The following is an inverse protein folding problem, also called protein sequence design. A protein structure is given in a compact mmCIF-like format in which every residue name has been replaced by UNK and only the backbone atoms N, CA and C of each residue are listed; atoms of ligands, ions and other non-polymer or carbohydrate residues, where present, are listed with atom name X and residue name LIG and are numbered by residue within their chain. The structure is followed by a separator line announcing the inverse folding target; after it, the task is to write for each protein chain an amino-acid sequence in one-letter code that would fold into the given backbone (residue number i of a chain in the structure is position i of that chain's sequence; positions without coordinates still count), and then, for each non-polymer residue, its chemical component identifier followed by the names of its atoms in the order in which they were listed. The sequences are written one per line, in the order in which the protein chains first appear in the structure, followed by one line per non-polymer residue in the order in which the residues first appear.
data_IF_143949867418
#
_entry.id   IF_143949867418
#
_cell.length_a   1.000
_cell.length_b   1.000
_cell.length_c   1.000
_cell.angle_alpha   90.00
_cell.angle_beta   90.00
_cell.angle_gamma   90.00
#
_symmetry.space_group_name_H-M   'P 1'
#
loop_
_entity.id
_entity.type
_entity.pdbx_description
1 polymer ?
#
# COMPACT_ATOMS: atom_id res chain seq x y z
N UNK A 1 -18.57 -2.14 -3.37
CA UNK A 1 -17.66 -2.32 -2.91
C UNK A 1 -16.31 -0.88 -2.38
N UNK A 2 -16.58 0.19 -1.19
CA UNK A 2 -15.89 1.12 -1.47
C UNK A 2 -14.46 1.24 -1.51
N UNK A 3 -14.00 2.27 -2.37
CA UNK A 3 -12.39 1.99 -2.52
C UNK A 3 -11.69 3.06 -1.79
N UNK A 4 -10.57 3.00 -1.12
CA UNK A 4 -10.39 4.13 -0.29
C UNK A 4 -9.04 4.78 -1.10
N UNK A 5 -8.78 4.55 -2.37
CA UNK A 5 -8.34 5.38 -3.19
C UNK A 5 -9.30 6.63 -3.86
N UNK A 6 -10.45 6.71 -3.73
CA UNK A 6 -11.46 7.91 -3.99
C UNK A 6 -11.28 8.80 -3.59
N UNK A 7 -10.91 8.78 -2.00
CA UNK A 7 -11.31 9.39 -0.56
C UNK A 7 -9.71 10.02 0.06
N UNK A 8 -8.70 9.33 -0.72
CA UNK A 8 -7.34 10.08 -0.21
C UNK A 8 -6.54 11.06 -1.18
N UNK A 9 -5.42 11.80 -1.37
CA UNK A 9 -4.54 11.64 -2.41
C UNK A 9 -5.21 12.94 -3.54
N UNK A 10 -5.87 13.73 -2.55
CA UNK A 10 -6.65 14.72 -3.31
C UNK A 10 -5.92 15.67 -3.89
N UNK A 11 -4.45 15.76 -4.15
CA UNK A 11 -3.56 16.86 -4.45
C UNK A 11 -2.96 16.14 -5.96
N UNK A 12 -2.52 16.87 -6.79
CA UNK A 12 -1.78 16.17 -8.13
C UNK A 12 -0.14 16.61 -7.41
N UNK A 13 -0.03 15.37 -6.77
CA UNK A 13 1.80 14.82 -6.11
C UNK A 13 1.51 14.95 -4.36
N UNK A 14 2.82 14.66 -4.29
CA UNK A 14 2.95 15.04 -2.86
C UNK A 14 3.80 15.84 -2.47
N UNK A 15 3.97 16.86 -1.35
CA UNK A 15 4.65 18.07 -1.09
C UNK A 15 5.91 17.36 -0.39
N UNK A 16 5.42 16.47 0.63
CA UNK A 16 6.25 16.28 1.63
C UNK A 16 6.56 14.27 1.58
N UNK A 17 7.55 13.70 1.67
CA UNK A 17 8.07 12.73 2.32
C UNK A 17 8.36 12.37 3.66
N UNK A 18 7.72 10.98 4.00
CA UNK A 18 8.21 10.39 5.44
C UNK A 18 8.64 9.52 5.14
N UNK A 19 9.39 8.91 6.05
CA UNK A 19 10.32 7.90 6.40
C UNK A 19 9.92 6.96 7.24
N UNK A 20 9.86 5.64 6.97
CA UNK A 20 9.10 4.67 7.98
C UNK A 20 10.16 3.75 8.45
N UNK A 21 10.82 4.35 10.07
CA UNK A 21 11.84 4.18 10.52
C UNK A 21 11.70 2.58 11.28
N UNK A 22 12.30 1.52 10.86
CA UNK A 22 13.70 1.85 10.79
C UNK A 22 14.06 1.40 9.33
N UNK A 23 13.52 0.85 8.52
CA UNK A 23 13.22 1.09 7.02
C UNK A 23 13.72 2.14 6.29
N UNK A 24 14.04 2.55 5.45
CA UNK A 24 14.42 3.61 3.96
C UNK A 24 13.57 3.70 3.43
N UNK A 25 12.18 3.10 3.35
CA UNK A 25 11.15 3.43 2.70
C UNK A 25 10.20 4.56 2.90
N UNK A 26 10.29 6.01 1.32
CA UNK A 26 9.64 6.73 2.22
C UNK A 26 7.97 6.42 1.47
N UNK A 27 7.42 7.76 2.29
CA UNK A 27 5.41 7.55 1.84
C UNK A 27 5.16 9.29 1.43
N UNK A 28 4.23 9.12 0.49
CA UNK A 28 3.64 10.57 0.51
C UNK A 28 2.55 10.77 1.29
N UNK A 29 2.11 12.21 1.23
CA UNK A 29 1.10 12.69 2.39
C UNK A 29 -0.25 12.05 1.69
N UNK A 30 -0.51 11.56 0.67
CA UNK A 30 -1.94 10.42 0.66
C UNK A 30 -1.74 9.18 1.57
N UNK A 31 -0.84 8.75 0.99
CA UNK A 31 -0.33 7.26 2.20
C UNK A 31 -0.21 7.52 3.53
N UNK A 32 -0.08 8.43 4.12
CA UNK A 32 -0.06 8.97 5.35
C UNK A 32 -0.92 9.17 5.97
N UNK A 33 -2.16 10.27 4.80
CA UNK A 33 -3.17 10.34 5.18
C UNK A 33 -4.48 9.04 5.58
N UNK A 34 -3.87 8.37 4.55
CA UNK A 34 -5.65 7.09 4.39
C UNK A 34 -4.36 6.46 5.91
N UNK A 35 -3.29 6.32 6.12
CA UNK A 35 -2.80 5.35 7.25
C UNK A 35 -2.88 6.12 8.57
N UNK A 36 -3.10 7.27 8.88
CA UNK A 36 -3.83 7.68 9.78
C UNK A 36 -5.17 8.01 9.86
N UNK A 37 -6.10 7.79 9.07
CA UNK A 37 -7.39 8.21 8.86
C UNK A 37 -8.36 6.97 9.03
N UNK A 38 -7.33 5.29 8.30
CA UNK A 38 -7.73 4.49 8.42
C UNK A 38 -7.29 3.70 9.64
N UNK A 39 -6.24 3.85 10.76
CA UNK A 39 -5.38 3.19 11.43
C UNK A 39 -4.67 2.04 10.73
N UNK A 40 -4.52 2.64 9.47
CA UNK A 40 -3.85 1.43 8.45
C UNK A 40 -2.46 1.10 8.28
N UNK A 41 -1.90 1.69 9.39
CA UNK A 41 -0.13 2.04 9.63
C UNK A 41 0.57 0.18 9.58
N UNK A 42 -0.17 -0.25 9.28
CA UNK A 42 0.03 -1.85 9.49
C UNK A 42 0.04 -2.22 7.90
N UNK A 43 -0.70 -1.60 7.21
CA UNK A 43 -0.34 -2.01 5.87
C UNK A 43 0.93 -1.61 5.37
N UNK A 44 1.03 -0.21 5.58
CA UNK A 44 2.93 0.27 5.69
C UNK A 44 3.56 -1.12 5.94
N UNK A 45 3.72 -1.34 7.08
CA UNK A 45 4.48 -1.89 8.14
C UNK A 45 4.72 -3.61 7.14
N UNK A 46 3.14 -4.01 6.46
CA UNK A 46 2.96 -5.36 5.56
C UNK A 46 4.37 -5.35 4.58
N UNK A 47 3.82 -4.10 3.91
CA UNK A 47 4.04 -3.35 2.46
C UNK A 47 6.12 -3.98 3.33
N UNK A 48 6.34 -3.07 3.51
CA UNK A 48 7.65 -3.16 4.32
C UNK A 48 8.42 -4.23 4.67
N UNK A 49 7.75 -4.85 5.39
CA UNK A 49 8.19 -6.52 5.76
C UNK A 49 8.31 -7.41 4.78
N UNK A 50 7.72 -7.09 3.55
CA UNK A 50 7.44 -8.18 2.43
C UNK A 50 9.14 -7.93 1.85
N UNK A 51 9.53 -6.44 1.75
CA UNK A 51 10.98 -6.18 1.34
C UNK A 51 11.72 -6.77 1.44
N UNK A 52 12.24 -7.91 2.91
CA UNK A 52 12.70 -8.50 3.22
C UNK A 52 12.72 -9.45 2.11
N UNK A 53 11.70 -9.92 1.28
CA UNK A 53 12.37 -11.02 0.80
C UNK A 53 12.83 -10.29 -0.79
N UNK A 54 14.22 -11.10 -1.14
CA UNK A 54 14.84 -10.54 -2.65
C UNK A 54 13.91 -10.73 -3.52
N UNK A 55 13.13 -11.26 -4.09
CA UNK A 55 12.22 -11.38 -5.33
C UNK A 55 11.04 -10.60 -5.44
N UNK A 56 10.64 -9.99 -4.31
CA UNK A 56 9.98 -8.76 -4.02
C UNK A 56 10.72 -7.27 -4.09
N UNK A 57 11.59 -7.12 -3.45
CA UNK A 57 12.51 -6.11 -3.05
C UNK A 57 13.23 -5.50 -4.70
N UNK A 58 13.32 -6.99 -5.44
CA UNK A 58 13.87 -6.96 -7.06
C UNK A 58 13.18 -5.97 -8.01
N UNK A 59 11.75 -6.10 -7.57
CA UNK A 59 11.05 -5.06 -8.38
C UNK A 59 10.89 -3.63 -7.96
N UNK A 60 11.24 -2.97 -8.90
CA UNK A 60 11.10 -1.31 -8.77
C UNK A 60 9.96 -0.47 -9.02
N UNK A 61 9.06 -1.28 -9.06
CA UNK A 61 7.34 -0.66 -9.45
C UNK A 61 6.72 -1.87 -9.06
N UNK A 62 6.04 -1.91 -7.72
CA UNK A 62 5.18 -2.72 -7.31
C UNK A 62 4.10 -1.91 -7.10
N UNK A 63 2.15 -2.78 -7.24
CA UNK A 63 1.64 -2.38 -7.04
C UNK A 63 0.72 -3.45 -6.09
N UNK A 64 -0.03 -2.97 -4.96
CA UNK A 64 -0.01 -3.63 -3.98
C UNK A 64 -1.56 -3.00 -3.63
N UNK A 65 -2.44 -4.15 -4.07
CA UNK A 65 -4.23 -4.19 -4.05
C UNK A 65 -4.40 -5.29 -2.60
N UNK A 66 -4.90 -3.88 -1.33
CA UNK A 66 -5.66 -4.70 -0.45
C UNK A 66 -7.33 -5.01 -0.88
N UNK A 67 -7.84 -6.03 -0.85
CA UNK A 67 -9.17 -6.11 -1.11
C UNK A 67 -9.82 -7.14 -0.18
N UNK A 68 -11.20 -7.07 0.95
CA UNK A 68 -11.63 -7.36 1.70
C UNK A 68 -12.55 -7.97 1.01
N UNK A 69 -12.23 -9.84 1.08
CA UNK A 69 -12.95 -11.14 0.71
C UNK A 69 -14.47 -11.08 1.57
N UNK A 70 -14.75 -11.23 2.95
CA UNK A 70 -15.20 -11.79 3.08
C UNK A 70 -15.58 -10.64 5.17
N UNK A 71 -16.33 -9.78 5.80
CA UNK A 71 -15.90 -9.24 6.65
C UNK A 71 -14.93 -8.40 7.46
N UNK A 72 -14.27 -9.06 8.09
CA UNK A 72 -12.72 -8.15 8.45
C UNK A 72 -11.32 -9.26 7.91
N UNK A 73 -12.19 -10.19 6.88
CA UNK A 73 -10.94 -11.03 6.24
C UNK A 73 -10.71 -9.99 4.83
N UNK A 74 -9.24 -9.98 4.91
CA UNK A 74 -8.55 -9.28 3.72
C UNK A 74 -8.06 -10.39 2.69
N UNK A 75 -7.52 -10.03 1.61
CA UNK A 75 -6.21 -10.31 1.05
C UNK A 75 -5.33 -9.32 0.24
N UNK A 76 -3.89 -8.97 0.46
CA UNK A 76 -3.41 -8.24 -0.22
C UNK A 76 -2.48 -9.01 -1.59
N UNK A 77 -2.26 -8.06 -2.63
CA UNK A 77 -1.72 -8.95 -4.14
C UNK A 77 -0.81 -8.02 -4.22
N UNK A 78 0.70 -8.19 -4.41
CA UNK A 78 1.49 -7.55 -5.12
C UNK A 78 1.89 -8.04 -6.52
N UNK A 79 1.88 -6.90 -7.53
CA UNK A 79 1.90 -6.83 -8.69
C UNK A 79 3.27 -6.23 -9.31
N UNK A 80 4.44 -6.57 -10.34
CA UNK A 80 5.07 -5.38 -10.95
C UNK A 80 4.52 -4.25 -12.13
N UNK A 81 3.29 -4.12 -11.86
CA UNK A 81 3.21 -3.25 -12.61
C UNK A 81 2.34 -3.68 -14.02
N UNK A 82 3.00 -4.67 -14.63
CA UNK A 82 2.72 -6.12 -15.88
C UNK A 82 1.53 -6.42 -15.52
N UNK A 83 1.14 -6.62 -14.22
CA UNK A 83 -0.07 -7.73 -13.97
C UNK A 83 0.68 -9.04 -13.68
N UNK A 84 1.93 -9.13 -13.54
CA UNK A 84 2.45 -10.32 -13.13
C UNK A 84 2.59 -10.39 -11.94
N UNK A 85 1.77 -11.70 -10.88
CA UNK A 85 1.77 -11.22 -9.34
C UNK A 85 3.47 -12.02 -9.39
N UNK A 86 3.81 -10.54 -7.98
CA UNK A 86 5.11 -10.71 -6.96
C UNK A 86 5.07 -11.53 -5.96
N UNK A 87 3.86 -11.41 -5.14
CA UNK A 87 3.63 -12.17 -4.22
C UNK A 87 1.90 -11.83 -3.83
N UNK A 88 1.49 -12.55 -2.50
CA UNK A 88 0.36 -12.48 -2.02
C UNK A 88 -0.25 -12.99 -0.58
N UNK A 89 -0.71 -12.46 0.27
CA UNK A 89 -0.72 -12.71 1.34
C UNK A 89 -2.09 -12.51 2.24
N UNK A 90 -3.03 -13.66 2.82
CA UNK A 90 -4.12 -13.56 3.39
C UNK A 90 -4.01 -12.66 4.70
N UNK A 91 -4.92 -11.55 5.13
CA UNK A 91 -5.24 -10.92 6.62
C UNK A 91 -6.34 -11.59 7.09
N UNK A 92 -6.32 -12.83 8.13
CA UNK A 92 -7.52 -13.02 8.79
C UNK A 92 -8.47 -11.80 9.62
N UNK A 93 -7.84 -10.79 9.72
CA UNK A 93 -8.64 -9.78 10.54
C UNK A 93 -7.98 -8.69 10.18
N UNK A 94 -8.89 -7.73 9.62
CA UNK A 94 -8.38 -5.98 9.27
C UNK A 94 -10.08 -4.99 9.83
N UNK A 95 -9.76 -4.17 10.71
CA UNK A 95 -10.68 -3.21 11.08
C UNK A 95 -10.88 -2.42 9.92
N UNK A 96 -9.67 -2.08 9.02
CA UNK A 96 -10.02 -1.37 7.64
C UNK A 96 -11.04 -0.73 7.32
N UNK A 97 -11.58 0.40 7.18
CA UNK A 97 -13.03 0.65 6.71
C UNK A 97 -13.56 0.56 5.58
N UNK A 98 -12.70 0.50 4.50
CA UNK A 98 -12.74 0.24 3.17
C UNK A 98 -13.11 -0.92 2.77
N UNK A 99 -13.14 -1.05 1.87
CA UNK A 99 -12.94 -2.57 0.84
C UNK A 99 -12.04 -3.18 0.18
N UNK A 100 -11.47 -1.70 -0.84
CA UNK A 100 -10.21 -1.56 -1.73
C UNK A 100 -9.33 -0.59 -1.19
N UNK A 101 -8.06 -0.73 -1.35
CA UNK A 101 -6.91 0.02 -1.28
C UNK A 101 -5.84 -0.45 -2.11
N UNK A 102 -5.26 0.96 -3.16
CA UNK A 102 -4.41 0.25 -3.90
C UNK A 102 -3.41 0.99 -3.27
N UNK A 103 -1.85 0.76 -3.21
CA UNK A 103 -0.92 1.70 -2.89
C UNK A 103 0.19 1.12 -3.97
N UNK A 104 1.02 2.21 -4.20
CA UNK A 104 2.05 2.01 -5.13
C UNK A 104 3.58 1.85 -4.60
N UNK A 105 4.31 0.95 -4.53
CA UNK A 105 5.90 1.10 -4.33
C UNK A 105 6.57 1.48 -5.73
N UNK A 106 7.46 2.80 -5.78
CA UNK A 106 8.38 3.11 -6.89
C UNK A 106 9.63 3.56 -6.18
N UNK A 107 10.61 2.87 -6.18
CA UNK A 107 12.06 3.03 -6.04
C UNK A 107 12.21 3.48 -4.77
N UNK A 108 11.50 3.00 -4.10
CA UNK A 108 11.17 3.00 -2.13
C UNK A 108 10.64 3.65 -1.76
N UNK A 109 9.58 4.27 -2.54
CA UNK A 109 8.64 5.67 -2.28
C UNK A 109 7.13 4.69 -2.46
N UNK A 110 6.88 4.74 -0.90
CA UNK A 110 4.92 4.39 -0.73
C UNK A 110 4.15 5.80 -1.45
N UNK A 111 3.18 5.17 -2.77
CA UNK A 111 2.56 6.30 -3.08
C UNK A 111 0.90 5.69 -3.27
N UNK A 112 0.03 6.83 -3.18
CA UNK A 112 -1.42 6.56 -3.88
C UNK A 112 -1.25 6.25 -5.51
N UNK A 113 -2.17 5.78 -6.22
CA UNK A 113 -1.97 5.88 -8.06
C UNK A 113 -2.54 7.18 -8.34
N UNK A 114 -2.96 8.22 -7.69
CA UNK A 114 -2.86 9.54 -8.58
C UNK A 114 -2.12 10.14 -7.72
N UNK A 115 -0.76 10.05 -7.09
CA UNK A 115 0.06 10.97 -6.20
C UNK A 115 1.65 10.22 -7.42
N UNK A 116 1.40 9.36 -8.78
CA UNK A 116 2.33 9.19 -9.56
C UNK A 116 2.05 9.85 -10.73
#
# INVERSE_FOLDING_TARGET
MKNANHFFGSGNGSENFYCHKPSLILYTDGVKELAEKCGAYWLIDLIISHQCHKDVNLERFQVWDLKRVRNDVFTILATDGNHNKVTSQEIPFSDFPYDLATIWLVDGCLMLPNEY
#
